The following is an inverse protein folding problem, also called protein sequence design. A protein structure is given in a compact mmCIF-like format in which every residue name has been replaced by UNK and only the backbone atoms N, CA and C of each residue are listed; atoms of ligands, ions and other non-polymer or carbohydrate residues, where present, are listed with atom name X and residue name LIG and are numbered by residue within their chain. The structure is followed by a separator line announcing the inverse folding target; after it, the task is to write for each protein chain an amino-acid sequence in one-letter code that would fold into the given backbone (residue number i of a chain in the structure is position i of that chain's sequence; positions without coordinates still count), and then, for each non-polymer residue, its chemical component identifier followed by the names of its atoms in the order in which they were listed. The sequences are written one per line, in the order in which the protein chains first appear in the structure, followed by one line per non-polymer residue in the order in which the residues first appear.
data_IF_563049922725
#
_entry.id   IF_563049922725
#
_cell.length_a   1.000
_cell.length_b   1.000
_cell.length_c   1.000
_cell.angle_alpha   90.00
_cell.angle_beta   90.00
_cell.angle_gamma   90.00
#
_symmetry.space_group_name_H-M   'P 1'
#
loop_
_entity.id
_entity.type
_entity.pdbx_description
1 polymer ?
#
# COMPACT_ATOMS: atom_id res chain seq x y z
N UNK A 1 -7.00 -11.18 -3.29
CA UNK A 1 -6.17 -10.40 -3.49
C UNK A 1 -6.24 -10.45 -5.28
N UNK A 2 -5.50 -9.08 -5.57
CA UNK A 2 -5.32 -9.18 -6.73
C UNK A 2 -3.76 -8.65 -7.18
N UNK A 3 -3.00 -9.68 -7.76
CA UNK A 3 -1.60 -9.07 -8.11
C UNK A 3 -1.62 -8.20 -9.16
N UNK A 4 -0.27 -7.43 -8.47
CA UNK A 4 0.23 -6.15 -9.16
C UNK A 4 1.56 -6.78 -10.39
N UNK A 5 1.73 -6.21 -11.03
CA UNK A 5 3.10 -6.31 -11.93
C UNK A 5 4.51 -5.67 -11.15
N UNK A 6 5.37 -6.49 -10.91
CA UNK A 6 6.38 -6.04 -10.31
C UNK A 6 8.11 -6.54 -11.08
N UNK A 7 8.89 -5.32 -10.99
CA UNK A 7 9.77 -5.32 -12.10
C UNK A 7 11.13 -5.39 -11.03
N UNK A 8 12.57 -6.06 -11.55
CA UNK A 8 13.65 -5.41 -11.18
C UNK A 8 14.73 -6.08 -12.22
N UNK A 9 15.70 -5.27 -11.98
CA UNK A 9 16.77 -5.35 -12.85
C UNK A 9 18.02 -5.95 -12.07
N UNK A 10 18.42 -7.18 -12.39
CA UNK A 10 20.21 -7.75 -12.51
C UNK A 10 21.22 -7.39 -13.30
N UNK A 11 21.84 -6.65 -12.49
CA UNK A 11 23.10 -6.06 -13.37
C UNK A 11 24.21 -7.06 -13.96
N UNK A 12 25.27 -6.87 -14.78
CA UNK A 12 26.23 -8.24 -14.78
C UNK A 12 27.35 -7.90 -13.54
N UNK A 13 27.98 -8.65 -13.74
CA UNK A 13 29.01 -8.47 -12.48
C UNK A 13 29.69 -6.78 -12.30
N UNK A 14 29.91 -6.45 -11.17
CA UNK A 14 30.60 -4.98 -10.67
C UNK A 14 32.23 -5.15 -10.48
N UNK A 15 33.00 -4.99 -11.13
CA UNK A 15 34.37 -5.59 -10.82
C UNK A 15 34.82 -5.07 -8.87
N UNK A 16 34.21 -4.08 -8.42
CA UNK A 16 34.59 -3.39 -7.24
C UNK A 16 33.73 -4.62 -6.72
N UNK A 17 32.47 -4.92 -6.35
CA UNK A 17 31.63 -5.92 -5.74
C UNK A 17 32.19 -7.26 -5.96
N UNK A 18 32.78 -8.02 -6.92
CA UNK A 18 33.92 -8.98 -6.79
C UNK A 18 35.74 -9.14 -5.92
N UNK A 19 36.13 -7.50 -6.32
CA UNK A 19 37.33 -7.68 -5.43
C UNK A 19 36.53 -7.56 -4.38
N UNK A 20 35.45 -6.73 -3.22
CA UNK A 20 35.07 -6.93 -2.17
C UNK A 20 35.00 -8.23 -1.62
N UNK A 21 34.44 -8.72 -2.42
CA UNK A 21 34.15 -10.31 -2.14
C UNK A 21 35.31 -11.51 -1.90
N UNK A 22 36.33 -11.15 -3.22
CA UNK A 22 37.82 -11.74 -2.58
C UNK A 22 38.62 -11.50 -1.77
N UNK A 23 38.28 -9.91 -1.33
CA UNK A 23 38.86 -9.63 -0.03
C UNK A 23 38.33 -9.96 1.27
N UNK A 24 37.18 -10.56 0.98
CA UNK A 24 36.65 -11.53 2.47
C UNK A 24 35.75 -10.52 2.80
N UNK A 25 35.74 -9.21 2.42
CA UNK A 25 34.73 -8.41 2.98
C UNK A 25 33.02 -8.77 2.75
N UNK A 26 32.41 -8.31 4.10
CA UNK A 26 30.66 -8.48 4.11
C UNK A 26 30.05 -8.02 2.59
N UNK A 27 28.97 -8.35 2.76
CA UNK A 27 28.25 -8.12 1.55
C UNK A 27 27.16 -6.36 1.88
N UNK A 28 27.80 -5.67 1.14
CA UNK A 28 27.08 -4.30 1.32
C UNK A 28 25.54 -4.35 1.93
N UNK A 29 25.16 -3.79 3.16
CA UNK A 29 23.37 -3.61 4.00
C UNK A 29 22.53 -2.84 2.43
N UNK A 30 21.48 -4.02 2.40
CA UNK A 30 20.75 -2.76 1.51
C UNK A 30 20.22 -1.87 1.22
N UNK A 31 20.17 -0.94 0.17
CA UNK A 31 20.10 0.32 0.32
C UNK A 31 18.68 0.49 -0.17
N UNK A 32 18.15 1.40 0.56
CA UNK A 32 16.40 2.15 -0.05
C UNK A 32 16.52 3.23 -0.16
N UNK A 33 15.98 4.14 -1.03
CA UNK A 33 15.81 5.47 -1.77
C UNK A 33 14.23 5.33 -1.85
N UNK A 34 13.85 6.27 -0.65
CA UNK A 34 12.19 6.77 -0.40
C UNK A 34 11.50 7.77 -1.42
N UNK A 35 12.81 8.76 -2.14
CA UNK A 35 12.15 9.56 -3.51
C UNK A 35 12.43 9.11 -4.36
N UNK A 36 13.29 8.18 -4.72
CA UNK A 36 13.37 7.45 -6.29
C UNK A 36 12.75 6.05 -6.10
N UNK A 37 11.67 5.81 -5.25
CA UNK A 37 11.35 4.76 -4.60
C UNK A 37 11.57 3.69 -5.10
N UNK A 38 12.85 2.60 -4.69
CA UNK A 38 13.58 1.39 -5.21
C UNK A 38 14.62 1.02 -3.72
N UNK A 39 14.75 -0.32 -3.99
CA UNK A 39 15.90 -0.49 -3.17
C UNK A 39 17.23 -1.27 -3.96
N UNK A 40 18.16 -1.45 -3.49
CA UNK A 40 19.19 -2.24 -4.09
C UNK A 40 19.69 -2.65 -2.98
N UNK A 41 20.48 -4.26 -3.61
CA UNK A 41 21.37 -4.41 -3.07
C UNK A 41 22.41 -5.38 -3.79
N UNK A 42 23.38 -5.96 -2.82
CA UNK A 42 24.18 -7.28 -3.96
C UNK A 42 23.38 -8.47 -4.55
N UNK A 43 23.84 -8.90 -5.78
CA UNK A 43 23.11 -10.05 -6.12
C UNK A 43 24.25 -10.39 -7.54
N UNK A 44 24.68 -11.45 -7.09
CA UNK A 44 25.41 -12.54 -8.31
C UNK A 44 27.13 -11.75 -8.32
N UNK A 45 27.36 -11.36 -7.54
CA UNK A 45 28.59 -10.19 -8.15
C UNK A 45 27.92 -9.10 -8.57
N UNK A 46 26.85 -8.76 -8.85
CA UNK A 46 26.38 -7.17 -9.22
C UNK A 46 25.67 -6.53 -8.51
N UNK A 47 25.08 -5.73 -9.12
CA UNK A 47 23.46 -5.06 -8.32
C UNK A 47 22.32 -6.06 -8.40
N UNK A 48 21.28 -6.00 -7.76
CA UNK A 48 19.86 -5.77 -8.04
C UNK A 48 19.25 -4.47 -7.92
N UNK A 49 18.35 -4.08 -8.73
CA UNK A 49 17.83 -3.18 -8.26
C UNK A 49 16.09 -2.92 -8.67
N UNK A 50 15.11 -3.28 -7.01
CA UNK A 50 13.92 -3.20 -7.40
C UNK A 50 13.07 -2.19 -7.02
N UNK A 51 12.59 -1.78 -8.31
CA UNK A 51 11.89 -0.31 -8.04
C UNK A 51 10.49 -0.82 -7.76
N UNK A 52 9.25 0.68 -6.90
CA UNK A 52 7.90 0.47 -7.04
C UNK A 52 7.60 1.17 -7.92
N UNK A 53 7.17 1.34 -9.37
CA UNK A 53 7.17 1.98 -10.44
C UNK A 53 5.52 2.51 -9.97
N UNK A 54 5.53 3.64 -10.55
CA UNK A 54 3.97 4.20 -10.65
C UNK A 54 3.44 3.53 -12.15
N UNK A 55 2.12 3.00 -11.91
CA UNK A 55 1.61 2.65 -13.68
C UNK A 55 2.08 1.25 -13.57
N UNK A 56 2.25 0.96 -12.58
CA UNK A 56 2.56 -1.18 -12.93
C UNK A 56 1.13 -1.91 -12.55
N UNK A 57 0.78 -2.28 -13.64
CA UNK A 57 -0.93 -3.15 -13.69
C UNK A 57 -0.85 -3.75 -13.04
N UNK A 58 -2.46 -3.95 -12.36
CA UNK A 58 -3.01 -5.17 -11.92
C UNK A 58 -3.17 -6.42 -12.95
N UNK A 59 -3.00 -7.38 -12.60
CA UNK A 59 -2.59 -8.78 -13.55
C UNK A 59 -3.22 -9.71 -12.82
N UNK A 60 -3.74 -11.13 -13.39
CA UNK A 60 -5.17 -11.87 -13.47
C UNK A 60 -6.10 -11.35 -12.58
N UNK A 61 -6.67 -10.59 -13.05
CA UNK A 61 -8.00 -9.42 -12.41
C UNK A 61 -9.25 -10.93 -12.52
N UNK A 62 -9.00 -11.63 -13.42
CA UNK A 62 -9.97 -12.75 -13.06
C UNK A 62 -9.28 -14.33 -12.95
N UNK A 63 -8.57 -14.15 -12.26
CA UNK A 63 -7.33 -15.05 -12.21
C UNK A 63 -6.54 -15.82 -12.80
N UNK A 64 -5.64 -16.66 -12.63
CA UNK A 64 -5.02 -16.68 -13.88
C UNK A 64 -5.22 -18.32 -14.44
N UNK A 65 -4.57 -18.43 -15.90
CA UNK A 65 -4.81 -19.20 -16.95
C UNK A 65 -4.75 -20.78 -15.72
N UNK A 66 -5.69 -21.60 -16.32
CA UNK A 66 -5.37 -23.06 -15.57
C UNK A 66 -3.96 -23.64 -15.94
N UNK A 67 -3.62 -23.05 -17.23
CA UNK A 67 -2.24 -23.83 -17.52
C UNK A 67 -0.64 -22.47 -17.27
N UNK A 68 -1.44 -22.09 -16.52
CA UNK A 68 -0.03 -20.62 -16.37
C UNK A 68 0.89 -21.59 -14.90
N UNK A 69 1.88 -21.83 -15.35
CA UNK A 69 2.66 -22.28 -14.80
C UNK A 69 4.25 -21.35 -14.93
N UNK A 70 4.93 -20.48 -13.93
CA UNK A 70 6.25 -19.96 -13.39
C UNK A 70 6.25 -18.88 -14.67
N UNK A 71 4.73 -17.85 -15.06
CA UNK A 71 5.20 -16.84 -16.04
C UNK A 71 5.66 -16.10 -15.37
N UNK A 72 6.64 -14.94 -16.12
CA UNK A 72 7.36 -13.84 -16.27
C UNK A 72 6.18 -13.14 -16.95
N UNK A 73 6.32 -11.50 -16.45
CA UNK A 73 6.01 -10.94 -18.22
C UNK A 73 6.93 -10.42 -18.60
N UNK A 74 6.16 -9.53 -19.96
CA UNK A 74 7.35 -8.59 -20.12
C UNK A 74 7.95 -7.19 -20.23
N UNK A 75 9.07 -7.53 -20.12
CA UNK A 75 9.81 -6.02 -19.13
C UNK A 75 9.27 -4.69 -19.91
N UNK A 76 8.67 -3.66 -18.65
CA UNK A 76 8.95 -2.13 -19.90
C UNK A 76 9.69 -1.23 -18.72
N UNK A 77 10.77 -1.25 -20.03
CA UNK A 77 11.28 -0.41 -19.74
C UNK A 77 11.43 1.35 -19.34
N UNK A 78 10.26 1.29 -20.16
CA UNK A 78 9.87 3.39 -19.92
C UNK A 78 9.78 2.96 -18.29
N UNK A 79 8.54 2.05 -17.79
CA UNK A 79 8.07 2.41 -16.46
C UNK A 79 9.60 2.08 -15.18
N UNK A 80 10.63 1.64 -15.89
CA UNK A 80 11.85 1.30 -15.27
C UNK A 80 12.52 2.58 -15.32
N UNK A 81 12.95 3.34 -16.54
CA UNK A 81 13.76 4.71 -16.72
C UNK A 81 14.14 5.15 -15.59
N UNK A 82 12.96 6.44 -15.13
CA UNK A 82 12.97 7.34 -13.89
C UNK A 82 13.55 6.36 -12.60
N UNK A 83 13.18 5.39 -12.61
CA UNK A 83 14.30 4.29 -11.49
C UNK A 83 15.63 4.10 -11.51
N UNK A 84 16.03 3.84 -12.92
CA UNK A 84 17.21 3.55 -13.46
C UNK A 84 18.39 4.82 -13.21
N UNK A 85 17.75 6.17 -13.57
CA UNK A 85 17.91 7.68 -13.21
C UNK A 85 18.88 8.09 -11.94
N UNK A 86 17.46 7.31 -11.28
CA UNK A 86 17.50 7.61 -9.73
C UNK A 86 18.58 6.87 -9.02
N UNK A 87 18.67 6.02 -9.37
CA UNK A 87 19.97 4.94 -9.08
C UNK A 87 20.84 5.22 -9.48
N UNK A 88 21.58 5.42 -10.40
CA UNK A 88 22.60 5.60 -11.12
C UNK A 88 22.88 7.23 -10.25
N UNK A 89 21.96 8.28 -10.27
CA UNK A 89 22.20 9.12 -9.60
C UNK A 89 22.97 9.17 -8.00
N UNK A 90 22.56 8.18 -7.34
CA UNK A 90 22.39 8.03 -5.51
C UNK A 90 23.84 6.64 -5.84
N UNK A 91 23.69 5.45 -6.95
CA UNK A 91 24.98 4.85 -6.52
C UNK A 91 25.53 5.03 -7.82
N UNK A 92 26.76 5.66 -8.57
CA UNK A 92 26.84 5.87 -9.71
C UNK A 92 27.73 4.60 -10.53
N UNK A 93 28.10 3.20 -9.92
CA UNK A 93 28.34 2.29 -9.91
C UNK A 93 27.81 1.59 -10.66
N UNK A 94 26.61 2.37 -10.13
CA UNK A 94 24.89 1.06 -11.11
C UNK A 94 24.94 1.09 -12.49
N UNK A 95 25.52 2.47 -12.64
CA UNK A 95 25.78 3.05 -14.11
C UNK A 95 27.12 2.58 -14.74
N UNK A 96 27.89 1.80 -14.51
CA UNK A 96 29.32 0.97 -14.87
C UNK A 96 29.13 -0.20 -15.41
N UNK A 97 28.12 -0.94 -15.31
CA UNK A 97 27.83 -2.43 -15.67
C UNK A 97 26.35 -2.21 -16.79
N UNK A 98 26.28 -3.99 -17.39
CA UNK A 98 25.02 -3.72 -18.07
C UNK A 98 24.45 -4.35 -17.72
N UNK A 99 22.97 -3.84 -17.76
CA UNK A 99 21.99 -4.88 -17.74
C UNK A 99 21.85 -6.49 -17.94
N UNK A 100 21.68 -7.68 -17.03
CA UNK A 100 22.18 -9.08 -17.22
C UNK A 100 20.87 -9.40 -17.43
N UNK A 101 19.39 -9.28 -17.09
CA UNK A 101 18.20 -9.91 -17.22
C UNK A 101 17.30 -8.38 -16.12
N UNK A 102 16.14 -8.17 -17.10
CA UNK A 102 14.75 -8.01 -16.17
C UNK A 102 14.39 -8.81 -15.41
N UNK A 103 13.25 -8.88 -14.77
CA UNK A 103 12.43 -9.68 -14.42
C UNK A 103 11.04 -9.23 -14.09
N UNK A 104 10.06 -9.41 -14.88
CA UNK A 104 8.60 -8.98 -14.48
C UNK A 104 7.34 -10.10 -13.95
N UNK A 105 7.34 -9.67 -13.11
CA UNK A 105 6.72 -11.01 -12.31
C UNK A 105 5.12 -10.52 -11.09
N UNK A 106 4.03 -11.21 -11.02
CA UNK A 106 2.80 -10.86 -10.14
C UNK A 106 3.69 -10.71 -8.68
N UNK A 107 3.13 -9.75 -7.97
CA UNK A 107 3.47 -9.79 -6.67
C UNK A 107 2.12 -10.17 -5.83
N UNK A 108 1.55 -10.16 -5.07
CA UNK A 108 0.36 -10.16 -4.22
C UNK A 108 0.65 -9.04 -3.32
N UNK A 109 -1.04 -8.37 -3.58
CA UNK A 109 -1.16 -6.79 -3.27
C UNK A 109 -2.23 -6.57 -3.02
N UNK A 110 -2.59 -6.08 -1.81
CA UNK A 110 -3.74 -5.69 -1.27
C UNK A 110 -4.01 -3.99 -1.26
N UNK A 111 -5.89 -3.58 -1.21
CA UNK A 111 -5.82 -2.52 -1.18
C UNK A 111 -5.06 -1.40 -0.13
N UNK A 112 -4.71 -1.60 0.91
CA UNK A 112 -3.78 -1.48 1.94
C UNK A 112 -2.22 -1.74 2.15
N UNK A 113 -2.11 -2.93 1.16
CA UNK A 113 -0.73 -3.52 1.48
C UNK A 113 -0.26 -4.46 2.29
N UNK A 114 -1.52 -4.22 3.28
CA UNK A 114 -1.18 -5.23 4.57
C UNK A 114 -1.90 -6.80 3.58
N UNK A 115 -0.92 -7.99 4.36
CA UNK A 115 -1.89 -9.35 4.34
C UNK A 115 -2.98 -9.54 4.95
N UNK A 116 -3.55 -10.67 4.24
CA UNK A 116 -4.61 -10.90 4.90
C UNK A 116 -4.51 -12.53 6.06
N UNK A 117 -4.74 -12.35 6.90
CA UNK A 117 -4.72 -13.24 8.41
C UNK A 117 -5.93 -13.32 9.11
N UNK A 118 -6.37 -14.74 9.42
CA UNK A 118 -7.08 -15.46 9.96
C UNK A 118 -8.44 -15.62 9.24
N UNK A 119 -9.91 -16.11 9.99
CA UNK A 119 -10.61 -16.87 9.69
C UNK A 119 -11.42 -16.20 7.86
N UNK A 120 -11.96 -17.14 7.47
CA UNK A 120 -12.57 -16.36 6.22
C UNK A 120 -13.82 -16.20 6.48
N UNK A 121 -14.18 -15.35 5.63
CA UNK A 121 -16.02 -14.96 6.12
C UNK A 121 -16.70 -16.33 5.77
N UNK A 122 -17.44 -16.44 6.11
CA UNK A 122 -18.87 -17.35 5.67
C UNK A 122 -18.30 -18.91 5.77
N UNK A 123 -17.20 -19.10 6.01
CA UNK A 123 -16.75 -20.31 6.56
C UNK A 123 -16.32 -21.09 7.36
N UNK A 124 -16.52 -22.09 8.00
CA UNK A 124 -16.00 -22.87 9.53
C UNK A 124 -14.86 -23.50 8.74
N UNK A 125 -13.56 -23.51 9.50
CA UNK A 125 -12.00 -23.94 9.69
C UNK A 125 -11.48 -23.97 8.35
N UNK A 126 -11.85 -22.26 7.80
CA UNK A 126 -10.91 -22.11 6.95
C UNK A 126 -10.76 -20.90 7.10
N UNK A 127 -9.04 -21.08 7.09
CA UNK A 127 -8.25 -19.96 7.57
C UNK A 127 -7.21 -19.55 6.38
N UNK A 128 -6.93 -18.12 6.57
CA UNK A 128 -6.22 -16.96 5.25
C UNK A 128 -4.88 -16.94 5.86
N UNK A 129 -3.96 -17.07 5.06
CA UNK A 129 -2.56 -16.81 5.78
C UNK A 129 -1.91 -15.92 3.99
N UNK A 130 -2.06 -14.97 3.17
CA UNK A 130 -1.90 -14.49 1.89
C UNK A 130 -1.54 -13.45 1.81
N UNK A 131 -1.75 -13.04 0.81
CA UNK A 131 -1.45 -11.08 0.24
C UNK A 131 -0.17 -10.70 0.89
N UNK A 132 1.14 -11.23 1.09
CA UNK A 132 2.32 -10.99 1.44
C UNK A 132 3.18 -10.77 0.82
N UNK A 133 3.08 -9.05 0.30
CA UNK A 133 4.06 -8.42 -0.45
C UNK A 133 5.45 -8.19 0.45
N UNK A 134 5.20 -8.64 1.59
CA UNK A 134 6.93 -8.49 2.51
C UNK A 134 7.12 -9.98 3.04
N UNK A 135 6.59 -10.98 2.22
CA UNK A 135 6.49 -12.16 2.95
C UNK A 135 7.43 -12.94 3.84
N UNK A 136 9.04 -12.38 3.67
CA UNK A 136 9.84 -12.85 4.18
C UNK A 136 9.79 -12.13 6.00
N UNK A 137 9.48 -11.04 5.59
CA UNK A 137 9.34 -10.44 6.93
C UNK A 137 8.31 -10.38 7.93
N UNK A 138 7.25 -10.80 7.38
CA UNK A 138 5.84 -10.80 8.41
C UNK A 138 5.82 -12.56 8.76
N UNK A 139 6.34 -13.43 7.65
CA UNK A 139 5.93 -14.82 7.91
C UNK A 139 5.86 -15.67 9.23
N UNK A 140 6.82 -14.71 9.98
CA UNK A 140 7.30 -15.77 11.40
C UNK A 140 5.97 -15.14 12.35
N UNK A 141 5.76 -13.51 12.54
CA UNK A 141 4.66 -13.54 13.36
C UNK A 141 2.97 -13.67 12.71
N UNK A 142 2.84 -13.59 11.43
CA UNK A 142 1.69 -14.52 10.76
C UNK A 142 1.64 -15.47 11.27
N UNK A 143 2.53 -16.05 10.91
CA UNK A 143 2.14 -17.49 11.27
C UNK A 143 2.29 -17.92 12.97
N UNK A 144 2.48 -17.19 13.63
CA UNK A 144 2.77 -17.83 15.10
C UNK A 144 1.39 -17.06 15.66
N UNK A 145 0.91 -15.74 15.42
CA UNK A 145 -0.11 -15.13 15.75
C UNK A 145 -1.85 -16.40 15.07
N UNK A 146 -1.54 -16.67 13.73
CA UNK A 146 -2.66 -17.50 13.00
C UNK A 146 -2.83 -18.97 13.73
N UNK A 147 -1.84 -19.42 14.28
CA UNK A 147 -1.63 -20.70 15.27
C UNK A 147 -2.02 -20.73 16.30
N UNK A 148 -1.93 -19.78 16.97
CA UNK A 148 -2.67 -19.43 18.65
C UNK A 148 -3.78 -18.87 18.34
N UNK A 149 -4.18 -18.16 16.77
CA UNK A 149 -6.21 -17.96 16.68
C UNK A 149 -6.62 -18.85 16.59
N UNK A 150 -6.06 -20.01 15.34
CA UNK A 150 -6.64 -21.50 15.38
C UNK A 150 -6.76 -22.47 16.85
N UNK A 151 -5.69 -22.42 17.62
CA UNK A 151 -5.82 -23.44 18.77
C UNK A 151 -6.85 -22.79 19.91
N UNK A 152 -6.47 -21.40 20.45
CA UNK A 152 -6.93 -20.50 21.66
C UNK A 152 -8.30 -20.43 20.90
N UNK A 153 -8.60 -19.60 20.40
CA UNK A 153 -9.69 -19.31 19.40
C UNK A 153 -9.91 -17.52 19.00
N UNK A 154 -9.12 -17.15 19.77
CA UNK A 154 -8.19 -15.73 19.51
C UNK A 154 -7.15 -15.10 19.08
N UNK A 155 -6.56 -14.64 18.53
CA UNK A 155 -5.16 -13.94 19.05
C UNK A 155 -4.65 -13.18 20.03
N UNK A 156 -3.41 -13.01 20.68
CA UNK A 156 -3.04 -12.42 21.16
C UNK A 156 -2.66 -11.26 21.33
N UNK A 157 -2.65 -10.92 20.08
CA UNK A 157 -2.96 -9.44 19.92
C UNK A 157 -3.49 -8.73 18.49
N UNK A 158 -3.90 -7.42 18.75
CA UNK A 158 -4.94 -7.11 17.60
C UNK A 158 -4.38 -7.07 16.04
N UNK A 159 -5.33 -8.34 15.98
CA UNK A 159 -5.41 -8.62 14.49
C UNK A 159 -6.02 -7.53 13.18
N UNK A 160 -6.85 -6.76 13.67
CA UNK A 160 -8.08 -5.66 12.59
C UNK A 160 -7.04 -5.39 12.00
N UNK A 161 -5.94 -5.06 11.81
CA UNK A 161 -4.97 -4.58 10.26
C UNK A 161 -4.73 -5.53 9.31
N UNK A 162 -4.78 -6.77 9.60
CA UNK A 162 -4.68 -7.80 8.60
C UNK A 162 -5.87 -8.83 8.56
N UNK A 163 -6.99 -8.94 9.55
CA UNK A 163 -7.61 -9.73 9.33
C UNK A 163 -8.78 -9.54 8.09
N UNK A 164 -9.44 -10.62 7.75
CA UNK A 164 -10.25 -10.66 6.38
C UNK A 164 -11.38 -10.06 6.46
N UNK A 165 -11.57 -9.75 7.72
CA UNK A 165 -12.96 -8.76 8.03
C UNK A 165 -12.72 -7.39 7.42
N UNK A 166 -11.78 -7.01 7.29
CA UNK A 166 -11.59 -5.39 7.46
C UNK A 166 -12.26 -5.25 5.67
N UNK A 167 -12.46 -6.27 4.76
CA UNK A 167 -13.09 -5.84 3.36
C UNK A 167 -13.96 -6.77 3.45
N UNK A 168 -14.94 -5.66 2.82
CA UNK A 168 -16.52 -6.40 3.07
C UNK A 168 -17.13 -6.57 1.22
N UNK A 169 -18.30 -6.54 1.17
CA UNK A 169 -18.92 -7.00 -0.36
C UNK A 169 -18.44 -5.65 -0.78
N UNK A 170 -18.35 -4.46 -0.49
CA UNK A 170 -17.87 -3.67 -1.44
C UNK A 170 -16.59 -3.59 -2.09
N UNK A 171 -15.65 -4.75 -1.71
CA UNK A 171 -14.55 -4.84 -2.64
C UNK A 171 -14.90 -5.43 -3.75
N UNK A 172 -15.25 -4.65 -4.77
CA UNK A 172 -15.25 -5.08 -6.08
C UNK A 172 -13.95 -5.29 -6.97
N UNK A 173 -14.11 -6.38 -7.71
CA UNK A 173 -12.70 -6.49 -8.79
C UNK A 173 -12.05 -4.94 -9.24
N UNK A 174 -12.87 -3.94 -9.48
CA UNK A 174 -12.38 -2.58 -10.25
C UNK A 174 -12.05 -2.25 -8.95
N UNK A 175 -12.32 -2.46 -8.04
CA UNK A 175 -11.84 -1.41 -6.65
C UNK A 175 -10.70 -2.06 -5.82
N UNK A 176 -10.37 -3.39 -6.13
CA UNK A 176 -9.50 -4.21 -5.67
C UNK A 176 -7.94 -3.83 -6.94
N UNK A 177 -8.25 -3.83 -7.75
CA UNK A 177 -7.54 -3.43 -9.04
C UNK A 177 -6.97 -2.13 -8.66
N UNK A 178 -7.79 -1.03 -8.71
CA UNK A 178 -7.04 0.29 -8.18
C UNK A 178 -6.43 0.95 -7.59
N UNK A 179 -7.04 0.13 -6.38
CA UNK A 179 -6.42 0.01 -5.09
C UNK A 179 -4.85 -0.87 -4.88
N UNK A 180 -5.15 -1.34 -5.74
CA UNK A 180 -3.73 -2.50 -5.36
C UNK A 180 -2.23 -1.21 -6.20
N UNK A 181 -3.05 -1.23 -7.53
CA UNK A 181 -1.92 -0.26 -8.37
C UNK A 181 -1.54 0.87 -7.47
N UNK A 182 -2.05 1.60 -6.51
CA UNK A 182 -2.49 2.69 -6.16
C UNK A 182 -1.49 2.76 -4.73
N UNK A 183 -1.65 1.06 -4.18
CA UNK A 183 -0.98 0.76 -3.10
C UNK A 183 0.66 0.25 -3.17
N UNK A 184 0.68 -0.34 -4.24
CA UNK A 184 1.54 -0.88 -4.75
C UNK A 184 3.08 0.59 -5.51
N UNK A 185 2.65 1.14 -6.01
CA UNK A 185 3.14 2.87 -6.07
C UNK A 185 3.53 3.50 -5.12
N UNK A 186 2.84 3.52 -4.32
CA UNK A 186 3.14 3.89 -2.53
C UNK A 186 3.82 3.43 -1.58
N UNK A 187 4.36 2.41 -1.74
CA UNK A 187 4.88 1.49 -0.60
C UNK A 187 6.56 2.05 -0.10
N UNK A 188 6.56 2.73 -0.90
CA UNK A 188 8.27 3.16 -0.56
C UNK A 188 7.95 4.27 -0.25
N UNK A 189 7.17 5.43 -0.47
CA UNK A 189 6.69 6.34 -0.36
C UNK A 189 6.64 7.13 0.63
N UNK A 190 7.80 8.35 1.59
CA UNK A 190 7.09 8.70 3.14
C UNK A 190 5.96 9.59 3.10
N UNK A 191 4.90 8.83 3.63
CA UNK A 191 3.61 9.16 3.79
C UNK A 191 3.63 10.09 4.94
N UNK A 192 2.61 11.47 4.25
CA UNK A 192 2.11 12.49 5.45
C UNK A 192 0.61 11.79 6.75
N UNK A 193 1.00 12.63 7.74
CA UNK A 193 0.47 12.40 8.50
C UNK A 193 -1.44 12.83 8.10
N UNK A 194 -1.91 11.58 7.93
CA UNK A 194 -3.62 11.57 8.19
C UNK A 194 -3.66 11.68 6.36
N UNK A 195 -2.59 11.40 5.33
CA UNK A 195 -2.38 11.22 3.66
C UNK A 195 -3.73 10.17 2.61
N UNK A 196 -4.69 10.96 2.71
CA UNK A 196 -5.57 9.98 1.71
C UNK A 196 -5.41 9.56 0.41
N UNK A 197 -5.85 8.79 0.32
CA UNK A 197 -5.55 7.94 -0.77
C UNK A 197 -6.80 7.88 -1.81
N UNK A 198 -6.47 8.27 -3.16
CA UNK A 198 -7.29 9.24 -4.17
C UNK A 198 -7.94 7.85 -5.10
N UNK A 199 -7.57 7.12 -4.83
CA UNK A 199 -8.05 5.74 -6.18
C UNK A 199 -9.20 5.31 -5.49
N UNK A 200 -9.84 4.81 -6.64
CA UNK A 200 -10.93 4.08 -6.19
C UNK A 200 -12.40 4.74 -5.39
N UNK A 201 -12.48 6.44 -5.39
CA UNK A 201 -13.47 6.95 -4.72
C UNK A 201 -13.95 7.87 -5.33
N UNK A 202 -15.33 8.02 -5.13
CA UNK A 202 -15.83 7.81 -3.99
C UNK A 202 -16.65 6.50 -4.00
N UNK A 203 -16.58 5.18 -2.77
CA UNK A 203 -17.08 4.20 -3.15
C UNK A 203 -18.46 4.00 -2.30
N UNK A 204 -18.50 4.54 -1.36
CA UNK A 204 -19.78 4.03 -0.16
C UNK A 204 -19.85 5.51 0.38
N UNK A 205 -21.17 6.36 0.24
CA UNK A 205 -21.58 7.67 0.36
C UNK A 205 -22.81 7.46 1.25
N UNK A 206 -22.54 8.70 2.01
CA UNK A 206 -24.01 8.41 3.23
C UNK A 206 -24.73 9.49 2.38
N UNK A 207 -26.15 9.38 2.79
CA UNK A 207 -27.30 9.88 2.41
C UNK A 207 -27.30 11.57 1.95
N UNK A 208 -26.69 11.97 3.14
CA UNK A 208 -25.96 13.49 2.85
C UNK A 208 -24.46 13.50 2.17
N UNK A 209 -23.97 12.89 1.52
CA UNK A 209 -22.81 13.08 0.91
C UNK A 209 -22.60 14.45 0.15
N UNK A 210 -23.59 14.25 -0.85
CA UNK A 210 -23.78 16.29 -1.84
C UNK A 210 -23.41 16.85 -0.66
N UNK A 211 -24.87 17.07 0.13
CA UNK A 211 -24.80 18.80 0.64
C UNK A 211 -24.18 18.59 1.70
N UNK A 212 -23.07 17.07 2.42
CA UNK A 212 -22.27 17.70 3.10
C UNK A 212 -21.04 18.40 1.71
N UNK A 213 -20.45 17.91 0.79
CA UNK A 213 -19.42 18.39 -0.55
C UNK A 213 -19.76 19.58 -0.58
N UNK A 214 -21.12 20.36 -0.65
CA UNK A 214 -21.57 21.79 -1.12
C UNK A 214 -21.45 22.33 0.17
N UNK A 215 -21.27 21.92 1.06
CA UNK A 215 -20.98 22.83 2.17
C UNK A 215 -19.68 22.75 2.31
N UNK A 216 -18.47 22.36 1.73
CA UNK A 216 -17.48 22.29 2.13
C UNK A 216 -16.73 21.06 2.16
N UNK A 217 -17.35 20.05 2.42
CA UNK A 217 -16.29 18.99 3.01
C UNK A 217 -15.05 18.65 2.12
N UNK A 218 -14.24 18.04 3.24
CA UNK A 218 -13.15 17.49 2.44
C UNK A 218 -12.95 16.19 2.70
N UNK A 219 -13.45 14.78 2.29
CA UNK A 219 -13.25 13.91 2.81
C UNK A 219 -12.30 12.54 2.38
N UNK A 220 -12.37 12.06 3.72
CA UNK A 220 -11.67 11.15 3.75
C UNK A 220 -12.20 9.62 3.83
N UNK A 221 -11.65 8.31 3.24
CA UNK A 221 -12.39 7.02 3.57
C UNK A 221 -11.66 5.73 4.81
N UNK A 222 -12.77 5.52 5.11
CA UNK A 222 -12.58 4.10 6.06
C UNK A 222 -13.56 3.02 5.60
N UNK A 223 -13.09 2.03 5.36
CA UNK A 223 -13.70 1.01 4.70
C UNK A 223 -14.51 0.82 4.04
N UNK A 224 -14.20 1.72 2.66
CA UNK A 224 -14.82 2.24 1.64
C UNK A 224 -15.79 3.48 1.96
N UNK A 225 -16.36 4.08 2.94
CA UNK A 225 -16.99 5.30 3.47
C UNK A 225 -16.26 6.09 3.72
N UNK A 226 -17.26 7.21 2.55
CA UNK A 226 -16.40 8.67 2.51
C UNK A 226 -17.03 9.30 4.03
N UNK A 227 -15.93 10.21 4.09
CA UNK A 227 -16.02 10.64 5.45
C UNK A 227 -15.68 11.72 5.73
N UNK A 228 -16.57 12.79 6.28
CA UNK A 228 -15.72 14.41 6.57
C UNK A 228 -14.92 14.25 7.14
N UNK A 229 -13.25 14.78 6.28
CA UNK A 229 -12.26 14.90 7.53
C UNK A 229 -12.49 16.55 8.42
N UNK A 230 -12.78 17.40 7.38
CA UNK A 230 -12.75 18.52 7.99
C UNK A 230 -13.72 19.53 7.25
N UNK A 231 -14.70 20.88 6.95
CA UNK A 231 -14.97 21.60 6.44
C UNK A 231 -14.70 23.03 5.90
N UNK A 232 -14.04 22.94 4.76
CA UNK A 232 -13.35 24.10 4.35
C UNK A 232 -13.83 25.45 4.29
N UNK A 233 -13.91 26.18 4.96
CA UNK A 233 -14.49 27.65 5.28
C UNK A 233 -13.63 28.76 5.09
N UNK A 234 -13.92 30.06 5.18
CA UNK A 234 -13.59 31.50 4.50
C UNK A 234 -12.32 31.11 3.68
N UNK A 235 -13.12 30.87 2.10
CA UNK A 235 -12.01 31.07 0.93
C UNK A 235 -11.06 29.70 0.89
N UNK A 236 -11.12 29.40 1.39
CA UNK A 236 -9.88 27.55 1.88
C UNK A 236 -10.97 26.94 0.42
N UNK A 237 -9.67 26.56 0.06
CA UNK A 237 -9.76 25.42 -0.94
C UNK A 237 -10.30 23.97 -0.67
N UNK A 238 -11.34 23.77 -1.25
CA UNK A 238 -11.62 22.25 -0.55
C UNK A 238 -11.07 20.85 -0.99
N UNK A 239 -9.60 20.89 -0.81
CA UNK A 239 -8.66 19.79 -0.91
C UNK A 239 -7.88 20.06 0.76
N UNK A 240 -7.31 18.56 1.15
CA UNK A 240 -6.03 18.74 1.73
C UNK A 240 -5.13 18.90 1.55
N UNK A 241 -4.19 20.19 2.04
CA UNK A 241 -2.66 20.18 2.07
C UNK A 241 -2.04 19.72 2.62
N UNK A 242 -1.55 17.88 2.65
CA UNK A 242 -0.85 17.03 3.53
C UNK A 242 0.54 18.15 3.94
N UNK A 243 1.01 18.04 4.99
CA UNK A 243 2.13 18.80 5.67
C UNK A 243 2.57 17.53 7.08
N UNK A 244 3.92 17.66 7.30
CA UNK A 244 4.85 17.01 8.39
C UNK A 244 4.72 17.94 9.45
N UNK A 245 3.58 19.18 9.35
CA UNK A 245 3.53 20.15 10.34
C UNK A 245 1.79 20.20 10.12
N UNK A 246 1.73 21.62 10.69
CA UNK A 246 0.22 21.76 10.91
C UNK A 246 -0.25 21.97 9.04
N UNK A 247 -1.18 20.79 8.92
CA UNK A 247 -2.32 20.94 7.16
C UNK A 247 -2.58 22.05 7.71
N UNK A 248 -3.56 22.46 6.40
CA UNK A 248 -4.56 23.14 5.98
C UNK A 248 -5.73 23.48 7.16
N UNK A 249 -6.16 22.07 7.35
CA UNK A 249 -7.35 21.82 8.25
C UNK A 249 -7.58 22.37 9.62
N UNK A 250 -6.12 22.78 9.91
CA UNK A 250 -6.26 22.86 11.26
C UNK A 250 -7.05 23.66 11.87
N UNK A 251 -7.25 25.12 11.58
CA UNK A 251 -7.79 26.39 11.68
C UNK A 251 -9.35 25.69 11.55
N UNK A 252 -9.63 25.09 10.16
CA UNK A 252 -10.98 24.84 10.05
C UNK A 252 -11.74 23.50 11.61
N UNK A 253 -10.77 23.14 12.04
CA UNK A 253 -10.76 21.94 13.25
C UNK A 253 -11.37 22.94 14.09
N UNK A 254 -9.95 23.66 14.50
CA UNK A 254 -9.89 24.56 15.29
C UNK A 254 -11.55 25.07 15.79
N UNK A 255 -12.52 25.81 14.29
CA UNK A 255 -13.72 26.28 14.83
C UNK A 255 -14.63 25.25 14.87
N UNK A 256 -14.69 24.23 14.67
CA UNK A 256 -15.51 22.49 14.58
C UNK A 256 -15.54 22.59 16.38
N UNK A 257 -14.21 22.98 16.70
CA UNK A 257 -14.18 22.07 17.91
C UNK A 257 -14.80 23.29 19.17
N UNK A 258 -14.60 24.54 18.69
CA UNK A 258 -15.03 25.53 19.38
C UNK A 258 -16.56 25.32 19.15
N UNK A 259 -17.13 25.77 18.48
CA UNK A 259 -18.46 25.46 17.77
C UNK A 259 -19.36 24.38 18.72
N UNK A 260 -18.74 22.99 18.29
CA UNK A 260 -19.36 22.36 19.32
C UNK A 260 -19.19 22.41 20.68
N UNK A 261 -18.22 22.90 21.36
CA UNK A 261 -17.89 23.74 22.98
C UNK A 261 -18.84 23.87 23.50
N UNK A 262 -19.12 25.25 22.22
CA UNK A 262 -19.68 26.61 22.92
C UNK A 262 -21.28 26.64 22.26
N UNK A 263 -21.73 25.79 21.52
CA UNK A 263 -22.81 25.70 20.85
C UNK A 263 -23.43 24.30 20.74
N UNK A 264 -23.70 23.92 18.94
CA UNK A 264 -24.05 22.19 18.64
C UNK A 264 -23.56 21.97 17.89
N UNK A 265 -23.20 20.73 17.99
CA UNK A 265 -22.46 20.29 16.46
C UNK A 265 -23.59 19.40 15.78
N UNK A 266 -23.32 19.06 14.30
CA UNK A 266 -24.14 17.47 13.80
C UNK A 266 -22.73 16.71 13.34
N UNK A 267 -23.10 15.54 13.99
CA UNK A 267 -22.13 14.57 13.36
C UNK A 267 -22.84 13.24 11.98
N UNK A 268 -22.20 12.99 11.19
CA UNK A 268 -22.69 12.04 10.42
C UNK A 268 -22.24 10.74 11.05
N UNK A 269 -23.04 10.05 11.40
CA UNK A 269 -22.69 8.83 11.96
C UNK A 269 -22.78 7.68 10.80
N UNK A 270 -22.98 7.43 9.49
CA UNK A 270 -23.87 6.47 8.78
C UNK A 270 -22.97 5.66 8.73
N UNK A 271 -21.73 6.10 8.52
CA UNK A 271 -20.46 4.78 8.08
C UNK A 271 -20.54 3.80 9.51
N UNK A 272 -21.11 4.25 10.97
CA UNK A 272 -20.83 2.93 11.85
C UNK A 272 -21.96 2.45 12.07
N UNK A 273 -21.69 1.03 12.69
CA UNK A 273 -22.63 0.16 12.86
C UNK A 273 -23.59 0.55 14.15
N UNK A 274 -25.07 0.32 14.28
CA UNK A 274 -26.05 0.15 14.60
C UNK A 274 -27.04 -0.67 15.23
N UNK A 275 -26.19 -1.23 16.46
CA UNK A 275 -26.75 -2.19 16.69
C UNK A 275 -27.87 -1.79 18.28
N UNK A 276 -29.00 -2.58 17.96
CA UNK A 276 -30.21 -2.94 19.08
C UNK A 276 -30.06 -3.69 20.05
N UNK A 277 -29.44 -3.62 21.21
CA UNK A 277 -29.82 -4.74 22.39
C UNK A 277 -31.30 -4.79 22.73
N UNK A 278 -31.59 -5.89 22.66
CA UNK A 278 -32.74 -6.22 23.26
C UNK A 278 -32.72 -6.76 25.05
#
# INVERSE_FOLDING_TARGET
VIPVEHQYIVTEPHPEIQKRKKDGLPEMGVLRDSDSRWYMREEAGGLILGPYEDGAPACYVDGPSKESEYELFQEDLDRLAPHIEGAIHRVPAFGEVGVKKVYNGAICYTPDGNPIVGPAWGLKNFWINEGHSFGITAAGGAGWQLAEWIVDGEPTIDMLGVEPRRYGDYCSKSYLKEKNEEAYSHVFITHFPDEERPAARPLRTAPCYDRMKNLGAVFGQKFGWERPNFFATDGMEQKDDWSFRRSNWFKAIEKECKNVKENVGLLDMTAFAKCRIK
#
